data_IF_338522368216
#
_entry.id   IF_338522368216
#
_cell.length_a   1.000
_cell.length_b   1.000
_cell.length_c   1.000
_cell.angle_alpha   90.00
_cell.angle_beta   90.00
_cell.angle_gamma   90.00
#
_symmetry.space_group_name_H-M   'P 1'
#
loop_
_entity.id
_entity.type
_entity.pdbx_description
1 polymer ?
#
# COMPACT_ATOMS: atom_id res chain seq x y z
N UNK A 1 14.98 3.94 -3.19
CA UNK A 1 13.88 3.30 -2.03
C UNK A 1 12.41 3.47 -1.62
N UNK A 2 11.64 2.56 -2.31
CA UNK A 2 10.14 3.18 -2.16
C UNK A 2 9.77 3.10 -0.72
N UNK A 3 9.02 4.52 -0.26
CA UNK A 3 8.73 5.16 0.63
C UNK A 3 6.91 4.50 0.88
N UNK A 4 6.75 3.52 1.98
CA UNK A 4 5.57 2.76 2.00
C UNK A 4 5.19 3.42 3.02
N UNK A 5 3.46 3.77 3.31
CA UNK A 5 3.34 4.73 4.22
C UNK A 5 1.47 3.82 4.62
N UNK A 6 1.41 3.51 5.87
CA UNK A 6 0.08 3.14 6.16
C UNK A 6 -0.33 4.06 7.05
N UNK A 7 -1.66 4.80 7.14
CA UNK A 7 -2.63 5.85 7.82
C UNK A 7 -3.96 5.40 8.45
N UNK A 8 -4.20 5.18 9.42
CA UNK A 8 -5.47 5.00 9.85
C UNK A 8 -6.50 6.18 9.66
N UNK A 9 -7.58 6.05 9.40
CA UNK A 9 -8.75 6.87 9.02
C UNK A 9 -9.69 6.76 10.61
N UNK A 10 -10.73 7.71 10.49
CA UNK A 10 -11.86 7.94 11.55
C UNK A 10 -12.55 6.50 11.76
N UNK A 11 -12.63 6.08 10.60
CA UNK A 11 -13.63 4.98 10.89
C UNK A 11 -13.08 3.83 11.13
N UNK A 12 -11.92 3.65 11.50
CA UNK A 12 -11.03 2.39 11.50
C UNK A 12 -10.46 1.40 10.75
N UNK A 13 -10.54 2.08 9.58
CA UNK A 13 -9.88 1.25 8.53
C UNK A 13 -8.14 2.10 8.07
N UNK A 14 -7.69 1.71 7.07
CA UNK A 14 -6.37 2.39 6.96
C UNK A 14 -6.46 2.77 5.52
N UNK A 15 -5.34 3.66 5.30
CA UNK A 15 -5.00 4.34 3.58
C UNK A 15 -3.35 3.86 3.65
N UNK A 16 -3.37 3.13 2.32
CA UNK A 16 -2.00 2.80 2.16
C UNK A 16 -1.52 4.32 1.08
N UNK A 17 -0.13 4.52 1.24
CA UNK A 17 0.03 5.36 0.31
C UNK A 17 1.62 4.77 0.15
N UNK A 18 1.99 5.15 -1.33
CA UNK A 18 3.03 5.06 -1.74
C UNK A 18 3.96 6.43 -2.24
N UNK A 19 5.19 6.89 -1.84
CA UNK A 19 5.80 7.92 -1.51
C UNK A 19 4.43 9.17 -1.06
N UNK A 20 3.82 10.04 -1.82
CA UNK A 20 3.19 11.01 -1.28
C UNK A 20 1.29 10.23 -2.30
N UNK A 21 1.34 9.46 -3.02
CA UNK A 21 0.16 8.75 -3.38
C UNK A 21 -0.73 7.81 -2.94
N UNK A 22 -1.43 8.26 -2.31
CA UNK A 22 -2.96 6.91 -1.66
C UNK A 22 -2.96 6.04 -2.77
N UNK A 23 -2.87 5.03 -3.08
CA UNK A 23 -2.74 3.75 -3.43
C UNK A 23 -4.05 2.77 -3.40
N UNK A 24 -3.99 2.61 -1.94
CA UNK A 24 -5.67 1.88 -1.45
C UNK A 24 -6.14 2.71 -0.04
N UNK A 25 -7.37 2.62 -0.22
CA UNK A 25 -8.32 2.93 0.70
C UNK A 25 -9.22 1.69 1.69
N UNK A 26 -9.70 2.16 3.09
CA UNK A 26 -10.58 1.31 3.65
C UNK A 26 -10.26 -0.05 4.20
N UNK A 27 -8.82 -0.03 4.21
CA UNK A 27 -8.17 -1.60 4.70
C UNK A 27 -8.37 -2.22 6.11
N UNK A 28 -9.18 -3.41 5.87
CA UNK A 28 -8.66 -3.73 7.73
C UNK A 28 -6.90 -3.79 8.15
N UNK A 29 -6.70 -3.32 9.06
CA UNK A 29 -5.14 -3.42 9.73
C UNK A 29 -4.70 -4.83 8.59
N UNK A 30 -4.72 -5.83 8.64
CA UNK A 30 -3.98 -7.23 8.20
C UNK A 30 -4.25 -6.96 6.63
N UNK A 31 -5.51 -6.16 5.63
CA UNK A 31 -5.03 -6.06 4.67
C UNK A 31 -4.10 -5.23 4.29
N UNK A 32 -4.27 -3.99 5.11
CA UNK A 32 -3.13 -3.23 5.25
C UNK A 32 -1.46 -3.37 4.97
N UNK A 33 -0.87 -4.39 6.04
CA UNK A 33 -0.01 -4.61 6.28
C UNK A 33 0.43 -5.95 4.91
N UNK A 34 -0.51 -6.81 4.63
CA UNK A 34 -0.30 -7.77 3.55
C UNK A 34 0.17 -6.89 2.72
N UNK A 35 -0.54 -5.70 2.07
CA UNK A 35 -0.75 -4.74 1.32
C UNK A 35 0.64 -4.24 0.63
N UNK A 36 1.49 -3.84 2.28
CA UNK A 36 2.70 -3.21 2.03
C UNK A 36 3.54 -4.28 1.96
N UNK A 37 3.60 -5.51 2.53
CA UNK A 37 4.47 -6.55 2.28
C UNK A 37 4.45 -7.09 0.53
N UNK A 38 3.42 -7.07 0.09
CA UNK A 38 3.57 -7.20 -1.56
C UNK A 38 4.29 -6.00 -2.23
N UNK A 39 4.02 -4.80 -1.61
CA UNK A 39 4.51 -3.60 -2.38
C UNK A 39 6.03 -3.23 -2.42
N UNK A 40 6.76 -3.88 -1.08
CA UNK A 40 7.78 -4.34 -0.74
C UNK A 40 9.01 -5.11 -1.50
N UNK A 41 7.92 -6.03 -1.12
CA UNK A 41 8.45 -7.14 -2.21
C UNK A 41 8.20 -6.95 -4.04
N UNK A 42 7.80 -6.68 -4.31
CA UNK A 42 7.37 -6.38 -6.03
C UNK A 42 8.23 -5.18 -6.49
N UNK A 43 9.48 -5.24 -6.59
CA UNK A 43 10.06 -4.28 -7.25
C UNK A 43 10.15 -4.41 -8.92
N UNK A 44 9.14 -3.88 -9.48
CA UNK A 44 9.29 -3.39 -11.02
C UNK A 44 8.12 -4.73 -11.86
N UNK A 45 7.19 -5.26 -11.38
CA UNK A 45 6.63 -6.05 -12.30
C UNK A 45 5.37 -5.16 -12.34
N UNK A 46 5.47 -4.35 -12.94
CA UNK A 46 4.34 -3.21 -13.29
C UNK A 46 4.62 -3.15 -14.82
N UNK A 47 6.07 -3.71 -15.45
CA UNK A 47 6.41 -3.78 -17.07
C UNK A 47 6.46 -5.07 -17.95
N UNK A 48 5.48 -5.91 -17.11
CA UNK A 48 6.19 -6.93 -18.06
C UNK A 48 4.36 -7.86 -18.50
N UNK A 49 3.69 -7.03 -18.90
CA UNK A 49 2.45 -6.99 -19.73
C UNK A 49 2.49 -6.16 -21.06
N UNK A 50 3.27 -6.22 -22.26
CA UNK A 50 2.72 -5.79 -23.07
C UNK A 50 3.82 -7.16 -24.12
#
# INVERSE_FOLDING_TARGET
MLRITKKPTQDGTFTVYVETKAVAWGLTTSAADDLISKLRHTPGQANAML
#
